data_IF_200599033881
#
_entry.id   IF_200599033881
#
_cell.length_a   1.000
_cell.length_b   1.000
_cell.length_c   1.000
_cell.angle_alpha   90.00
_cell.angle_beta   90.00
_cell.angle_gamma   90.00
#
_symmetry.space_group_name_H-M   'P 1'
#
loop_
_entity.id
_entity.type
_entity.pdbx_description
1 polymer ?
#
# COMPACT_ATOMS: atom_id res chain seq x y z
N UNK A 1 28.29 29.78 -30.45
CA UNK A 1 28.88 28.19 -30.33
C UNK A 1 27.49 27.58 -29.07
N UNK A 2 26.27 27.45 -29.67
CA UNK A 2 25.07 27.14 -28.83
C UNK A 2 25.38 25.73 -28.41
N UNK A 3 25.64 24.97 -27.33
CA UNK A 3 25.17 23.54 -26.94
C UNK A 3 23.74 23.40 -26.46
N UNK A 4 23.40 22.70 -27.70
CA UNK A 4 22.18 21.59 -27.10
C UNK A 4 22.46 20.90 -26.19
N UNK A 5 21.85 20.81 -25.31
CA UNK A 5 21.05 19.40 -23.69
C UNK A 5 19.96 19.00 -24.83
N UNK A 6 20.62 17.76 -25.56
CA UNK A 6 19.58 17.03 -25.66
C UNK A 6 19.03 16.11 -23.91
N UNK A 7 17.82 16.53 -23.97
CA UNK A 7 17.02 15.66 -23.23
C UNK A 7 16.63 14.63 -23.36
N UNK A 8 17.36 12.97 -23.65
CA UNK A 8 17.19 12.10 -23.34
C UNK A 8 16.00 11.67 -22.95
N UNK A 9 14.53 11.81 -23.40
CA UNK A 9 13.81 11.48 -22.85
C UNK A 9 13.75 9.87 -22.24
N UNK A 10 13.55 9.62 -21.51
CA UNK A 10 13.41 7.99 -20.83
C UNK A 10 11.98 7.58 -21.26
N UNK A 11 12.06 6.82 -22.36
CA UNK A 11 10.77 5.97 -22.90
C UNK A 11 10.29 5.33 -21.37
N UNK A 12 9.04 5.63 -21.53
CA UNK A 12 8.33 4.54 -20.35
C UNK A 12 8.70 3.44 -20.89
N UNK A 13 9.34 2.46 -19.77
CA UNK A 13 9.35 1.10 -19.39
C UNK A 13 8.29 0.28 -19.82
N UNK A 14 8.50 -0.39 -20.64
CA UNK A 14 7.19 -1.05 -21.07
C UNK A 14 6.77 -1.82 -19.47
N UNK A 15 5.70 -1.67 -18.92
CA UNK A 15 5.07 -2.09 -18.19
C UNK A 15 4.36 -3.00 -18.59
N UNK A 16 4.41 -4.54 -18.31
CA UNK A 16 3.54 -5.36 -18.46
C UNK A 16 2.16 -4.99 -17.99
N UNK A 17 1.15 -4.62 -18.71
CA UNK A 17 0.10 -3.84 -17.95
C UNK A 17 -0.47 -5.65 -18.71
N UNK A 18 -1.21 -6.43 -17.90
CA UNK A 18 -2.27 -7.26 -18.22
C UNK A 18 -3.09 -6.49 -18.25
N UNK A 19 -3.64 -7.05 -20.06
CA UNK A 19 -4.27 -6.08 -20.78
C UNK A 19 -5.82 -6.54 -20.10
N UNK A 20 -6.47 -5.26 -19.25
CA UNK A 20 -8.15 -5.99 -18.44
C UNK A 20 -9.16 -6.45 -20.01
N UNK A 21 -9.69 -7.80 -19.58
CA UNK A 21 -10.43 -8.11 -20.69
C UNK A 21 -11.88 -7.05 -20.98
N UNK A 22 -11.45 -6.69 -21.98
CA UNK A 22 -12.21 -5.51 -22.66
C UNK A 22 -13.82 -5.63 -22.14
N UNK A 23 -14.22 -6.53 -21.75
CA UNK A 23 -15.95 -7.09 -22.00
C UNK A 23 -16.02 -6.99 -20.12
N UNK A 24 -15.60 -6.49 -19.15
CA UNK A 24 -15.91 -6.39 -17.50
C UNK A 24 -16.81 -5.49 -17.60
N UNK A 25 -18.21 -6.19 -17.43
CA UNK A 25 -19.45 -5.40 -16.93
C UNK A 25 -19.56 -4.86 -16.07
N UNK A 26 -19.86 -3.46 -16.52
CA UNK A 26 -19.98 -2.36 -15.66
C UNK A 26 -20.12 -2.28 -14.40
N UNK A 27 -20.86 -3.45 -14.28
CA UNK A 27 -21.59 -3.99 -12.71
C UNK A 27 -20.31 -4.56 -11.78
N UNK A 28 -19.85 -4.90 -12.61
CA UNK A 28 -18.51 -5.47 -11.63
C UNK A 28 -17.58 -4.29 -11.15
N UNK A 29 -18.10 -3.12 -11.23
CA UNK A 29 -17.42 -1.85 -10.72
C UNK A 29 -18.32 -1.69 -8.97
N UNK A 30 -17.37 -1.74 -8.38
CA UNK A 30 -18.01 -1.66 -6.48
C UNK A 30 -18.06 -0.47 -6.18
N UNK A 31 -19.36 0.50 -6.31
CA UNK A 31 -19.72 1.31 -5.72
C UNK A 31 -20.00 0.94 -4.47
N UNK A 32 -19.25 2.11 -3.38
CA UNK A 32 -19.90 1.98 -1.91
C UNK A 32 -20.66 2.86 -1.53
N UNK A 33 -22.30 2.45 -1.51
CA UNK A 33 -23.26 3.47 -1.06
C UNK A 33 -22.59 3.85 0.23
N UNK A 34 -22.97 5.21 0.56
CA UNK A 34 -23.38 5.59 1.90
C UNK A 34 -24.37 5.46 2.55
N UNK A 35 -25.25 4.98 2.13
CA UNK A 35 -26.84 4.63 2.56
C UNK A 35 -26.61 3.38 3.82
N UNK A 36 -25.35 2.64 3.28
CA UNK A 36 -25.73 1.40 4.11
C UNK A 36 -23.69 1.12 4.15
N UNK A 37 -23.24 0.98 5.49
CA UNK A 37 -22.32 1.31 6.05
C UNK A 37 -21.23 0.06 5.25
N UNK A 38 -22.25 -0.69 5.17
CA UNK A 38 -21.57 -2.52 5.28
C UNK A 38 -20.78 -2.61 3.63
N UNK A 39 -21.83 -1.90 3.01
CA UNK A 39 -21.56 -2.16 1.06
C UNK A 39 -20.35 -2.06 0.63
N UNK A 40 -19.35 -1.09 1.37
CA UNK A 40 -17.80 -1.20 0.67
C UNK A 40 -17.27 -1.93 0.43
N UNK A 41 -17.85 -3.31 1.21
CA UNK A 41 -16.65 -4.67 1.22
C UNK A 41 -17.95 -5.25 -0.10
N UNK A 42 -18.95 -5.49 -0.14
CA UNK A 42 -19.91 -6.40 -1.08
C UNK A 42 -19.20 -6.61 -2.23
N UNK A 43 -19.07 -7.75 -2.86
CA UNK A 43 -18.56 -8.11 -4.04
C UNK A 43 -16.62 -7.99 -4.32
N UNK A 44 -15.92 -7.37 -3.16
CA UNK A 44 -14.72 -7.26 -3.26
C UNK A 44 -13.66 -8.00 -3.40
N UNK A 45 -14.30 -9.93 -3.83
CA UNK A 45 -13.41 -10.50 -4.44
C UNK A 45 -13.47 -10.65 -5.78
N UNK A 46 -14.07 -9.98 -6.09
CA UNK A 46 -14.02 -9.87 -8.46
C UNK A 46 -13.62 -8.65 -8.42
N UNK A 47 -12.62 -7.85 -7.39
CA UNK A 47 -11.88 -6.64 -7.56
C UNK A 47 -10.91 -7.36 -8.88
N UNK A 48 -10.79 -6.31 -9.94
CA UNK A 48 -9.66 -6.42 -11.17
C UNK A 48 -8.74 -5.85 -9.93
N UNK A 49 -7.16 -6.59 -10.57
CA UNK A 49 -5.85 -5.73 -9.45
C UNK A 49 -5.21 -5.64 -10.79
N UNK A 50 -4.55 -4.11 -11.06
CA UNK A 50 -3.56 -4.14 -12.07
C UNK A 50 -1.96 -4.12 -11.21
N UNK A 51 -1.08 -4.45 -11.86
CA UNK A 51 0.29 -4.22 -11.19
C UNK A 51 0.74 -3.95 -12.26
N UNK A 52 1.44 -2.69 -11.84
CA UNK A 52 2.57 -1.89 -12.77
C UNK A 52 3.98 -2.11 -12.00
N UNK A 53 4.95 -1.95 -12.71
CA UNK A 53 6.28 -1.74 -12.19
C UNK A 53 6.68 -0.51 -12.37
N UNK A 54 6.74 0.11 -11.40
CA UNK A 54 7.56 1.76 -11.27
C UNK A 54 9.23 2.03 -10.78
N UNK A 55 9.50 0.89 -10.65
CA UNK A 55 11.31 0.97 -10.91
C UNK A 55 11.43 -0.88 -11.20
N UNK A 56 12.21 -0.74 -12.10
CA UNK A 56 12.92 -2.24 -12.55
C UNK A 56 13.21 -3.11 -11.29
N UNK A 57 12.87 -4.37 -11.63
CA UNK A 57 12.99 -4.85 -10.84
C UNK A 57 12.99 -4.85 -8.96
N UNK A 58 12.58 -4.25 -8.65
CA UNK A 58 12.61 -3.20 -7.54
C UNK A 58 11.34 -3.09 -7.00
N UNK A 59 10.51 -2.11 -7.68
CA UNK A 59 9.24 -1.42 -7.00
C UNK A 59 8.02 -1.67 -7.86
N UNK A 60 6.93 -1.90 -7.73
CA UNK A 60 5.73 -2.19 -7.93
C UNK A 60 4.54 -1.87 -7.27
N UNK A 61 3.19 -1.47 -8.41
CA UNK A 61 1.97 -1.15 -7.61
C UNK A 61 1.19 -2.16 -7.79
N UNK A 62 0.59 -2.71 -7.16
CA UNK A 62 -1.14 -3.31 -7.37
C UNK A 62 -2.43 -2.20 -7.11
N UNK A 63 -2.66 -2.09 -8.08
CA UNK A 63 -3.98 -1.03 -7.96
C UNK A 63 -5.22 -2.00 -8.16
N UNK A 64 -6.43 -1.65 -7.43
CA UNK A 64 -8.06 -1.68 -7.31
C UNK A 64 -8.65 -0.35 -7.31
N UNK A 65 -9.89 -0.44 -8.09
CA UNK A 65 -10.91 0.55 -8.15
C UNK A 65 -11.62 0.07 -6.69
N UNK A 66 -11.93 1.35 -5.95
CA UNK A 66 -12.68 1.35 -4.91
C UNK A 66 -13.67 2.53 -5.24
N UNK A 67 -15.13 2.39 -4.98
CA UNK A 67 -15.95 3.08 -5.20
C UNK A 67 -16.78 3.22 -4.04
N UNK A 68 -16.89 5.01 -4.27
CA UNK A 68 -17.43 5.28 -2.61
C UNK A 68 -18.67 6.44 -3.46
N UNK A 69 -19.71 6.02 -3.61
CA UNK A 69 -21.03 5.96 -4.26
C UNK A 69 -20.23 7.02 -5.57
N UNK A 70 -20.43 7.92 -5.54
CA UNK A 70 -20.69 8.64 -7.24
C UNK A 70 -18.59 8.82 -7.64
N UNK A 71 -17.74 8.61 -6.75
CA UNK A 71 -16.60 8.66 -6.70
C UNK A 71 -15.54 7.22 -6.66
N UNK A 72 -15.64 7.21 -8.20
CA UNK A 72 -14.15 6.13 -8.07
C UNK A 72 -12.56 6.22 -7.92
N UNK A 73 -12.00 5.40 -7.07
CA UNK A 73 -10.70 5.90 -6.44
C UNK A 73 -9.25 4.69 -6.98
N UNK A 74 -9.04 4.66 -7.34
CA UNK A 74 -7.58 3.43 -7.17
C UNK A 74 -6.84 3.76 -6.02
N UNK A 75 -7.09 2.54 -5.90
CA UNK A 75 -6.00 2.26 -4.03
C UNK A 75 -5.18 1.49 -4.87
N UNK A 76 -3.96 1.57 -3.89
CA UNK A 76 -2.79 1.50 -4.38
C UNK A 76 -1.94 0.41 -3.49
N UNK A 77 -1.52 -1.34 -3.24
CA UNK A 77 -0.79 -1.73 -2.64
C UNK A 77 0.66 -1.20 -3.11
N UNK A 78 1.46 -0.76 -2.41
CA UNK A 78 3.40 -0.93 -2.99
C UNK A 78 3.88 -1.82 -2.78
N UNK A 79 4.80 -2.44 -3.60
CA UNK A 79 5.56 -3.47 -3.01
C UNK A 79 6.98 -3.01 -3.65
N UNK A 80 8.25 -3.51 -2.30
CA UNK A 80 9.23 -3.36 -2.71
C UNK A 80 9.98 -4.66 -2.30
N UNK A 81 10.95 -4.86 -3.33
CA UNK A 81 11.54 -6.41 -3.09
C UNK A 81 13.08 -5.34 -2.71
N UNK A 82 13.85 -6.45 -1.23
CA UNK A 82 14.65 -5.86 -0.38
C UNK A 82 15.30 -6.56 -1.15
N UNK A 83 17.23 -5.97 -1.68
CA UNK A 83 18.26 -6.65 -1.77
C UNK A 83 18.88 -7.67 -1.24
N UNK A 84 19.01 -6.76 0.23
CA UNK A 84 19.32 -7.49 0.94
C UNK A 84 18.69 -9.13 1.23
N UNK A 85 17.93 -9.21 1.29
CA UNK A 85 17.50 -10.61 1.74
C UNK A 85 16.38 -11.28 -0.31
N UNK A 86 16.01 -10.66 -0.77
CA UNK A 86 15.24 -10.76 -2.25
C UNK A 86 14.32 -10.79 -1.53
N UNK A 87 13.32 -10.82 -0.09
CA UNK A 87 12.28 -10.62 0.00
C UNK A 87 11.50 -9.59 -0.41
N UNK A 88 10.11 -9.29 -0.01
CA UNK A 88 8.91 -8.64 -0.29
C UNK A 88 8.52 -7.89 0.93
N UNK A 89 8.50 -6.37 1.01
CA UNK A 89 7.93 -5.26 1.92
C UNK A 89 6.37 -5.02 1.40
N UNK A 90 5.12 -5.43 1.53
CA UNK A 90 4.26 -5.30 1.19
C UNK A 90 3.23 -4.21 1.94
N UNK A 91 3.00 -2.69 1.51
CA UNK A 91 2.52 -1.71 2.19
C UNK A 91 1.36 -1.59 1.73
N UNK A 92 0.39 -0.57 2.48
CA UNK A 92 -0.93 -0.64 2.57
C UNK A 92 -1.96 -1.46 1.91
N UNK A 93 -2.03 -2.88 2.75
CA UNK A 93 -2.97 -3.87 2.36
C UNK A 93 -3.98 -3.54 1.53
N UNK A 94 -4.59 -4.18 0.52
CA UNK A 94 -6.22 -3.51 -0.27
C UNK A 94 -6.85 -4.98 -0.68
N UNK A 95 -8.04 -5.43 -1.13
CA UNK A 95 -8.63 -6.17 -1.33
C UNK A 95 -7.82 -7.82 -1.76
N UNK A 96 -8.26 -8.35 -0.39
CA UNK A 96 -7.79 -10.18 -1.05
C UNK A 96 -7.81 -11.03 -1.95
N UNK A 97 -7.79 -10.19 -2.96
CA UNK A 97 -8.37 -11.19 -4.61
C UNK A 97 -7.91 -11.87 -4.55
N UNK A 98 -8.21 -13.40 -5.51
CA UNK A 98 -7.17 -14.34 -5.62
C UNK A 98 -6.07 -14.02 -6.56
N UNK A 99 -6.80 -12.42 -7.38
CA UNK A 99 -5.41 -12.42 -8.68
C UNK A 99 -4.66 -11.14 -7.84
N UNK A 100 -5.31 -11.06 -6.82
CA UNK A 100 -4.51 -9.69 -6.18
C UNK A 100 -3.11 -10.88 -5.34
N UNK A 101 -3.38 -11.55 -5.04
CA UNK A 101 -2.24 -13.02 -4.28
C UNK A 101 -1.56 -13.50 -5.09
N UNK A 102 -2.14 -13.59 -6.72
CA UNK A 102 -1.38 -14.68 -7.92
C UNK A 102 -0.32 -13.29 -7.96
N UNK A 103 -0.83 -12.10 -8.18
CA UNK A 103 0.28 -11.38 -8.72
C UNK A 103 1.00 -11.12 -7.82
N UNK A 104 0.91 -11.21 -6.38
CA UNK A 104 1.93 -10.67 -5.25
C UNK A 104 3.26 -11.96 -5.55
N UNK A 105 2.35 -12.98 -5.37
CA UNK A 105 3.06 -14.47 -5.44
C UNK A 105 3.86 -14.12 -6.60
N UNK A 106 4.03 -13.70 -7.75
CA UNK A 106 4.77 -14.05 -8.84
C UNK A 106 5.87 -12.71 -8.62
N UNK A 107 6.18 -12.42 -7.80
CA UNK A 107 7.40 -10.73 -7.07
C UNK A 107 7.90 -11.87 -6.43
N UNK A 108 7.65 -12.77 -5.68
CA UNK A 108 8.70 -13.05 -4.52
C UNK A 108 8.05 -13.66 -3.65
N UNK A 109 8.78 -14.08 -2.27
CA UNK A 109 8.08 -14.23 -1.18
C UNK A 109 7.79 -13.18 -0.14
N UNK A 110 6.62 -13.03 0.36
CA UNK A 110 6.40 -12.08 1.16
C UNK A 110 7.07 -12.19 2.81
N UNK A 111 8.25 -11.06 3.11
CA UNK A 111 8.72 -11.32 4.32
C UNK A 111 7.98 -10.49 5.20
N UNK A 112 7.79 -8.98 4.73
CA UNK A 112 7.17 -7.89 5.67
C UNK A 112 5.44 -7.31 5.00
N UNK A 113 4.83 -7.59 6.16
CA UNK A 113 3.70 -6.43 5.84
C UNK A 113 3.57 -5.15 6.31
N UNK A 114 3.39 -4.20 5.78
CA UNK A 114 3.38 -3.03 6.55
C UNK A 114 1.68 -2.13 6.36
N UNK A 115 1.24 -1.80 7.56
CA UNK A 115 0.27 -1.28 7.27
C UNK A 115 0.65 0.64 7.87
N UNK A 116 0.77 1.38 6.93
CA UNK A 116 1.72 2.27 7.32
C UNK A 116 0.62 4.06 7.14
N UNK A 117 -0.53 3.47 7.52
CA UNK A 117 -1.87 4.62 7.27
C UNK A 117 -2.95 3.82 8.45
N UNK A 118 -3.79 4.98 8.61
CA UNK A 118 -5.00 4.26 9.86
C UNK A 118 -6.35 4.52 8.67
N UNK A 119 -5.92 4.35 7.77
CA UNK A 119 -7.29 4.86 6.35
C UNK A 119 -7.83 3.00 6.47
N UNK A 120 -9.07 3.05 6.86
CA UNK A 120 -9.78 2.04 6.57
C UNK A 120 -9.80 0.90 5.93
N UNK A 121 -10.02 1.61 4.25
CA UNK A 121 -9.66 0.40 3.20
C UNK A 121 -7.84 -0.18 3.10
N UNK A 122 -7.53 0.02 3.76
CA UNK A 122 -6.16 -0.75 4.22
C UNK A 122 -5.97 -1.52 5.36
N UNK A 123 -6.74 -1.17 6.33
CA UNK A 123 -6.44 -1.73 7.93
C UNK A 123 -7.23 -2.82 7.77
N UNK A 124 -8.38 -3.04 7.21
CA UNK A 124 -9.56 -3.90 7.01
C UNK A 124 -9.09 -4.88 6.63
N UNK A 125 -7.93 -5.10 5.72
CA UNK A 125 -7.46 -5.91 5.05
C UNK A 125 -6.22 -6.92 5.53
N UNK A 126 -5.75 -6.04 6.41
CA UNK A 126 -4.48 -6.39 6.76
C UNK A 126 -4.25 -7.97 7.46
N UNK A 127 -5.97 -8.32 7.93
CA UNK A 127 -5.90 -10.27 8.83
C UNK A 127 -5.28 -10.74 7.62
N UNK A 128 -6.19 -10.74 6.57
CA UNK A 128 -6.24 -11.12 5.04
C UNK A 128 -4.69 -11.35 4.59
N UNK A 129 -4.20 -10.62 4.69
CA UNK A 129 -2.74 -10.73 4.65
C UNK A 129 -2.08 -11.40 5.50
N UNK A 130 -2.10 -11.24 6.87
CA UNK A 130 -1.35 -11.86 7.59
C UNK A 130 -1.59 -13.48 8.10
N UNK A 131 -2.37 -13.29 7.97
CA UNK A 131 -3.36 -15.39 7.10
C UNK A 131 -2.48 -15.88 6.31
N UNK A 132 -2.52 -15.08 4.97
CA UNK A 132 -1.95 -15.45 4.03
C UNK A 132 -0.66 -16.09 4.16
N UNK A 133 -0.04 -15.10 4.48
CA UNK A 133 1.67 -14.87 4.27
C UNK A 133 2.21 -15.47 6.49
N UNK A 134 1.92 -16.21 6.98
CA UNK A 134 1.94 -16.05 8.58
C UNK A 134 3.37 -16.61 8.91
N UNK A 135 4.36 -16.39 7.86
CA UNK A 135 5.78 -15.95 8.19
C UNK A 135 6.37 -14.81 8.14
N UNK A 136 4.99 -13.76 7.39
CA UNK A 136 5.92 -12.48 7.01
C UNK A 136 5.40 -11.80 8.40
N UNK A 137 6.71 -10.71 8.87
CA UNK A 137 6.43 -9.52 9.89
C UNK A 137 5.57 -8.82 9.94
N UNK A 138 4.46 -8.40 10.49
CA UNK A 138 4.11 -6.97 10.76
C UNK A 138 4.38 -6.37 11.42
N UNK A 139 4.22 -4.95 10.50
CA UNK A 139 4.43 -3.45 11.16
C UNK A 139 3.33 -2.16 11.02
N UNK A 140 3.12 -1.63 12.22
CA UNK A 140 2.37 -0.84 12.04
C UNK A 140 2.45 0.51 12.52
N UNK A 141 2.01 1.18 11.84
CA UNK A 141 2.04 3.12 12.63
C UNK A 141 1.85 2.66 13.67
N UNK A 142 2.76 3.83 14.40
CA UNK A 142 2.07 4.32 16.08
C UNK A 142 0.81 5.09 16.15
N UNK A 143 -0.23 4.86 17.02
CA UNK A 143 -0.88 5.44 17.16
C UNK A 143 -2.09 5.42 16.04
N UNK A 144 -2.28 4.43 15.42
CA UNK A 144 -3.28 4.40 14.06
C UNK A 144 -4.81 4.15 14.67
N UNK A 145 -5.52 4.65 14.52
CA UNK A 145 -6.42 4.41 14.99
C UNK A 145 -8.23 4.21 13.49
N UNK A 146 -9.00 3.74 14.19
CA UNK A 146 -9.96 3.65 12.91
C UNK A 146 -11.69 3.82 13.51
N UNK A 147 -12.15 4.26 12.54
CA UNK A 147 -13.63 4.93 12.47
C UNK A 147 -14.65 3.55 12.36
N UNK A 148 -15.99 3.44 12.79
CA UNK A 148 -16.38 4.18 13.63
C UNK A 148 -15.76 3.66 15.20
N UNK A 149 -15.05 2.70 15.51
CA UNK A 149 -14.90 1.85 16.46
C UNK A 149 -13.17 1.45 16.14
N UNK A 150 -12.50 2.35 17.33
CA UNK A 150 -11.03 1.91 17.03
C UNK A 150 -10.56 0.50 17.92
N UNK A 151 -10.85 -0.39 17.09
CA UNK A 151 -10.38 -1.76 17.78
C UNK A 151 -8.97 -2.61 17.77
N UNK A 152 -8.53 -2.88 18.30
CA UNK A 152 -6.81 -3.32 18.54
C UNK A 152 -6.71 -4.49 17.62
N UNK A 153 -5.64 -4.49 16.68
CA UNK A 153 -5.03 -5.70 15.83
C UNK A 153 -5.65 -6.83 16.14
N UNK A 154 -5.00 -6.66 18.09
CA UNK A 154 -5.28 -8.54 18.11
C UNK A 154 -6.52 -8.95 18.15
N UNK A 155 -7.72 -7.82 18.54
CA UNK A 155 -9.06 -8.14 18.38
C UNK A 155 -9.45 -8.93 16.78
N UNK A 156 -8.35 -8.48 15.69
CA UNK A 156 -8.22 -9.30 14.51
C UNK A 156 -7.53 -10.47 14.35
N UNK A 157 -6.78 -10.58 15.04
CA UNK A 157 -6.09 -11.44 15.31
C UNK A 157 -4.70 -11.39 14.48
N UNK A 158 -4.37 -10.33 14.54
CA UNK A 158 -2.99 -9.99 14.23
C UNK A 158 -2.07 -9.58 15.18
N UNK A 159 -0.78 -10.51 15.26
CA UNK A 159 0.12 -10.12 16.40
C UNK A 159 0.75 -8.83 15.41
N UNK A 160 0.90 -7.98 15.99
CA UNK A 160 1.60 -7.42 14.91
C UNK A 160 3.24 -7.29 15.65
N UNK A 161 4.65 -8.17 14.43
CA UNK A 161 5.29 -8.08 14.76
C UNK A 161 6.37 -6.30 15.81
N UNK A 162 6.24 -5.27 15.33
CA UNK A 162 6.87 -4.41 15.33
C UNK A 162 5.82 -2.93 14.90
N UNK A 163 6.49 -1.96 15.46
CA UNK A 163 5.95 -0.68 15.45
C UNK A 163 6.44 0.43 14.81
N UNK A 164 6.39 0.74 13.96
CA UNK A 164 6.69 2.35 13.28
C UNK A 164 6.84 3.61 14.12
N UNK A 165 7.59 3.80 14.80
CA UNK A 165 7.36 5.21 16.20
C UNK A 165 8.00 6.49 15.56
N UNK A 166 7.19 7.16 15.64
CA UNK A 166 7.46 8.96 15.51
C UNK A 166 9.34 9.18 15.78
N UNK A 167 9.18 8.94 17.42
CA UNK A 167 10.38 8.83 17.87
C UNK A 167 11.45 7.35 17.73
N UNK A 168 12.23 7.76 16.83
CA UNK A 168 13.42 6.96 16.29
C UNK A 168 14.71 6.56 17.37
N UNK A 169 14.52 7.66 18.38
CA UNK A 169 15.58 7.74 19.21
C UNK A 169 15.26 5.99 20.21
N UNK A 170 16.40 5.02 20.54
CA UNK A 170 16.19 4.01 20.91
C UNK A 170 15.84 2.66 20.15
N UNK A 171 15.74 2.64 18.99
CA UNK A 171 15.25 1.91 17.69
C UNK A 171 16.52 1.36 17.73
N UNK A 172 17.86 1.68 17.70
CA UNK A 172 19.04 1.07 17.56
C UNK A 172 19.36 0.12 18.55
N UNK A 173 18.90 0.27 19.90
CA UNK A 173 19.23 -0.83 20.56
C UNK A 173 18.24 -2.12 20.86
N UNK A 174 17.20 -1.78 20.31
CA UNK A 174 16.48 -2.98 20.50
C UNK A 174 16.30 -3.50 18.79
N UNK A 175 16.93 -5.08 18.41
CA UNK A 175 16.75 -5.39 16.97
C UNK A 175 15.98 -6.10 17.16
N UNK A 176 14.63 -6.37 17.94
CA UNK A 176 13.47 -6.75 17.79
C UNK A 176 12.57 -5.63 17.34
N UNK A 177 12.37 -4.89 17.59
CA UNK A 177 11.63 -3.33 17.35
C UNK A 177 11.92 -2.76 15.81
N UNK A 178 13.73 -2.33 15.44
CA UNK A 178 14.25 -2.25 14.51
C UNK A 178 13.89 -2.81 12.89
N UNK A 179 13.07 -2.30 12.33
CA UNK A 179 12.60 -2.32 10.98
C UNK A 179 14.21 -3.15 10.17
N UNK A 180 14.31 -4.31 9.67
CA UNK A 180 15.41 -4.97 9.19
C UNK A 180 15.60 -4.14 7.66
N UNK A 181 14.81 -3.51 7.28
CA UNK A 181 14.95 -2.79 5.84
C UNK A 181 15.74 -1.40 6.09
N UNK A 182 16.18 -0.74 7.50
CA UNK A 182 16.71 0.42 7.29
C UNK A 182 17.41 0.95 6.15
N UNK A 183 18.56 0.03 5.87
CA UNK A 183 19.42 0.38 4.88
C UNK A 183 19.18 1.01 3.69
N UNK A 184 17.83 0.23 3.45
CA UNK A 184 17.30 0.31 2.18
C UNK A 184 16.34 0.71 1.79
N UNK A 185 14.98 1.64 2.90
CA UNK A 185 14.15 2.29 3.19
C UNK A 185 13.86 2.67 4.77
N UNK A 186 14.15 3.86 4.24
CA UNK A 186 14.07 4.65 5.29
C UNK A 186 12.67 5.21 5.49
N UNK A 187 12.06 5.88 7.13
CA UNK A 187 10.89 6.26 7.26
C UNK A 187 10.89 7.66 8.53
N UNK A 188 9.85 8.35 7.76
CA UNK A 188 9.12 9.18 9.11
C UNK A 188 7.67 8.95 8.90
N UNK A 189 7.09 9.15 10.30
CA UNK A 189 6.26 9.00 10.44
C UNK A 189 5.70 10.60 11.05
N UNK A 190 4.35 11.13 9.75
CA UNK A 190 3.81 12.38 10.02
C UNK A 190 2.64 11.88 10.76
N UNK A 191 2.46 12.83 11.59
CA UNK A 191 1.55 13.12 12.33
C UNK A 191 0.93 14.47 12.76
N UNK A 192 -0.33 14.51 12.23
CA UNK A 192 -0.68 15.63 12.12
C UNK A 192 -2.29 15.87 13.21
N UNK A 193 -2.02 16.84 14.30
CA UNK A 193 -2.74 16.88 15.66
C UNK A 193 -4.51 17.84 14.80
N UNK A 194 -5.21 17.98 14.80
CA UNK A 194 -6.38 18.38 14.30
C UNK A 194 -7.30 18.82 15.44
N UNK A 195 -7.85 20.07 15.75
CA UNK A 195 -8.56 20.36 16.66
C UNK A 195 -9.67 19.74 16.60
N UNK A 196 -10.54 18.97 17.88
CA UNK A 196 -11.57 18.36 18.31
C UNK A 196 -11.93 16.96 16.73
N UNK A 197 -10.34 16.25 16.25
CA UNK A 197 -11.15 15.51 15.49
C UNK A 197 -9.83 14.56 16.24
N UNK A 198 -9.74 13.40 15.59
CA UNK A 198 -8.62 12.31 15.54
C UNK A 198 -7.94 12.48 14.42
N UNK A 199 -6.06 12.80 15.24
CA UNK A 199 -5.18 13.31 14.08
C UNK A 199 -4.84 11.83 13.21
N UNK A 200 -4.47 13.08 11.92
CA UNK A 200 -3.85 12.21 10.58
C UNK A 200 -3.09 12.03 10.77
N UNK A 201 -2.37 10.23 10.30
CA UNK A 201 -1.46 9.41 11.24
C UNK A 201 -0.90 8.84 9.75
N UNK A 202 0.40 9.07 9.17
CA UNK A 202 0.76 8.18 8.03
C UNK A 202 2.19 8.20 8.42
N UNK A 203 3.03 7.08 8.05
CA UNK A 203 4.52 6.42 7.67
C UNK A 203 5.28 6.60 6.05
N UNK A 204 5.36 7.91 5.78
CA UNK A 204 6.14 7.73 4.52
C UNK A 204 7.65 6.94 4.23
N UNK A 205 7.89 6.76 3.02
CA UNK A 205 9.23 5.43 3.16
C UNK A 205 9.89 6.67 2.04
N UNK A 206 11.41 6.45 1.90
CA UNK A 206 12.02 6.74 1.03
C UNK A 206 12.84 5.26 1.07
N UNK A 207 12.87 4.95 -0.24
CA UNK A 207 13.84 3.71 -1.28
C UNK A 207 14.80 4.42 -1.54
N UNK A 208 16.15 4.24 -1.10
CA UNK A 208 17.21 4.83 -1.24
C UNK A 208 17.94 4.55 -2.82
N UNK A 209 17.71 3.63 -2.82
CA UNK A 209 18.45 3.54 -4.13
C UNK A 209 17.76 4.24 -5.49
N UNK A 210 16.61 3.95 -5.50
CA UNK A 210 15.38 4.60 -6.04
C UNK A 210 15.23 6.34 -5.92
N UNK A 211 15.71 6.12 -4.67
CA UNK A 211 15.13 7.91 -4.54
C UNK A 211 14.05 8.32 -4.55
N UNK A 212 12.94 7.36 -4.45
CA UNK A 212 11.60 6.98 -4.43
C UNK A 212 10.33 7.03 -3.01
N UNK A 213 9.97 8.06 -3.28
CA UNK A 213 9.43 8.49 -1.82
C UNK A 213 7.90 8.07 -2.00
N UNK A 214 7.49 6.91 -1.56
CA UNK A 214 6.22 5.88 -0.76
C UNK A 214 5.48 6.76 -0.15
N UNK A 215 4.04 6.89 -0.49
CA UNK A 215 2.89 7.05 0.09
C UNK A 215 1.66 6.70 0.12
N UNK A 216 0.90 6.75 0.78
CA UNK A 216 -0.47 6.48 0.90
C UNK A 216 -1.73 6.86 0.81
N UNK A 217 -2.18 8.53 1.35
CA UNK A 217 -3.18 9.14 1.38
C UNK A 217 -2.58 10.43 1.58
N UNK A 218 -1.20 10.58 1.71
CA UNK A 218 -0.62 12.58 1.80
C UNK A 218 -0.74 12.65 0.45
N UNK A 219 -0.19 12.45 -0.72
CA UNK A 219 -0.45 12.71 -1.66
C UNK A 219 -1.50 11.79 -2.41
N UNK A 220 -1.96 12.50 -3.26
CA UNK A 220 -3.34 12.29 -4.56
C UNK A 220 -2.71 12.73 -5.26
N UNK A 221 -2.67 11.85 -6.55
CA UNK A 221 -2.33 12.68 -7.95
C UNK A 221 -3.76 12.00 -8.85
N UNK A 222 -4.15 12.94 -9.53
CA UNK A 222 -5.66 12.96 -10.10
C UNK A 222 -5.04 13.13 -11.84
N UNK A 223 -5.47 11.69 -12.14
CA UNK A 223 -4.91 11.72 -13.37
C UNK A 223 -5.74 12.29 -14.48
N UNK A 224 -5.39 13.01 -15.30
CA UNK A 224 -6.79 13.25 -16.16
C UNK A 224 -7.32 12.37 -17.52
N UNK A 225 -6.94 11.55 -17.37
CA UNK A 225 -7.27 9.89 -17.97
C UNK A 225 -7.94 8.93 -16.82
N UNK A 226 -8.69 8.27 -16.92
CA UNK A 226 -9.08 7.27 -16.28
C UNK A 226 -8.00 5.92 -15.67
N UNK A 227 -7.69 5.88 -14.40
CA UNK A 227 -6.96 4.58 -14.62
C UNK A 227 -8.00 3.32 -15.10
N UNK A 228 -6.59 2.42 -15.51
CA UNK A 228 -7.09 0.85 -16.31
C UNK A 228 -7.87 0.09 -15.65
N UNK A 229 -8.03 0.44 -13.94
CA UNK A 229 -9.09 -0.32 -12.80
C UNK A 229 -10.38 0.76 -12.71
#
# INVERSE_FOLDING_TARGET
MGVGASFLGASPANAAVRLLPTDLDPRRRFFQSLVEPWEPYFGWGERVTVRKELVPDSIWSLEQEQALDVLAMNIRTTVVKLKSTGGLVVFSPQAPTREFFELLDELGAVEHVVLPTYALEHKIWLPALARRYPRAKVWVTEGIWSVPVDLPLEWLGIDKTGTLTVDRRGLQDDSERTPPWLDELDYRVLRVDTAGANPYIETCFFHRESRSLLVTDLVLSIPTVPPEV
#
